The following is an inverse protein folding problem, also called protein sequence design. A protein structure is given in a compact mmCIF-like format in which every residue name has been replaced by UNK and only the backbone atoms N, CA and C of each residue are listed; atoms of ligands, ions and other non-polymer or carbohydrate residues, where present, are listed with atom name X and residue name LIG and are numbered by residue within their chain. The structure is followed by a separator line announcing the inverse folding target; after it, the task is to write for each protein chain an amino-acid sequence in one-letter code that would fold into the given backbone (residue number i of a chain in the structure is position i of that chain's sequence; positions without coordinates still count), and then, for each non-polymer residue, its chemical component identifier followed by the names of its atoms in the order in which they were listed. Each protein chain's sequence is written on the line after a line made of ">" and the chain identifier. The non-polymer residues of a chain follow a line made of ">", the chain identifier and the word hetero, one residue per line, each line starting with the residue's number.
data_IF_700782426332
#
_entry.id   IF_700782426332
#
_cell.length_a   1.000
_cell.length_b   1.000
_cell.length_c   1.000
_cell.angle_alpha   90.00
_cell.angle_beta   90.00
_cell.angle_gamma   90.00
#
_symmetry.space_group_name_H-M   'P 1'
#
loop_
_entity.id
_entity.type
_entity.pdbx_description
1 polymer ?
#
# COMPACT_ATOMS: atom_id res chain seq x y z
N UNK A 1 6.19 7.61 -3.61
CA UNK A 1 4.95 8.37 -2.86
C UNK A 1 4.03 7.87 -3.54
N UNK A 2 3.93 8.43 -5.10
CA UNK A 2 2.79 8.71 -5.84
C UNK A 2 2.04 6.81 -6.44
N UNK A 3 3.42 5.78 -6.11
CA UNK A 3 3.04 4.50 -6.84
C UNK A 3 2.23 3.96 -5.77
N UNK A 4 2.41 4.03 -4.16
CA UNK A 4 1.33 3.79 -3.13
C UNK A 4 -0.49 4.49 -3.04
N UNK A 5 -0.13 5.97 -3.34
CA UNK A 5 -1.39 6.49 -3.74
C UNK A 5 -2.09 5.62 -5.10
N UNK A 6 -1.57 5.31 -5.84
CA UNK A 6 -2.37 4.69 -7.17
C UNK A 6 -2.42 3.72 -6.90
N UNK A 7 -1.90 2.17 -6.06
CA UNK A 7 -2.21 0.86 -5.65
C UNK A 7 -3.72 1.26 -4.98
N UNK A 8 -3.44 2.39 -3.83
CA UNK A 8 -5.24 2.07 -3.18
C UNK A 8 -5.70 2.58 -3.62
N UNK A 9 -5.84 3.57 -4.79
CA UNK A 9 -6.76 4.38 -5.65
C UNK A 9 -6.99 3.32 -6.53
N UNK A 10 -6.69 2.34 -7.20
CA UNK A 10 -7.26 1.38 -8.21
C UNK A 10 -7.45 -0.04 -7.14
N UNK A 11 -7.31 0.11 -5.76
CA UNK A 11 -8.11 -1.24 -4.75
C UNK A 11 -7.02 -2.30 -5.82
N UNK A 12 -5.89 -2.19 -5.90
CA UNK A 12 -4.84 -3.27 -6.37
C UNK A 12 -4.47 -4.41 -5.58
N UNK A 13 -4.54 -4.20 -4.42
CA UNK A 13 -4.95 -5.15 -3.59
C UNK A 13 -3.37 -5.82 -3.09
N UNK A 14 -2.09 -5.12 -4.12
CA UNK A 14 -1.33 -5.24 -4.16
C UNK A 14 -0.17 -4.44 -4.74
N UNK A 15 1.35 -4.16 -3.89
CA UNK A 15 2.12 -3.11 -4.47
C UNK A 15 3.80 -3.99 -3.84
N UNK A 16 4.71 -3.65 -5.40
CA UNK A 16 5.92 -4.23 -4.89
C UNK A 16 7.21 -2.93 -5.08
N UNK A 17 7.08 -2.26 -3.99
CA UNK A 17 8.06 -1.11 -3.79
C UNK A 17 9.46 -1.12 -3.72
N UNK A 18 10.38 -2.73 -2.91
CA UNK A 18 11.27 -2.91 -2.62
C UNK A 18 11.90 -3.34 -1.13
N UNK A 19 12.86 -3.75 -0.97
CA UNK A 19 12.88 -4.12 0.37
C UNK A 19 13.08 -2.56 1.44
N UNK A 20 12.67 -2.91 2.80
CA UNK A 20 12.50 -1.63 3.64
C UNK A 20 14.10 -1.42 4.18
N UNK A 21 14.29 -1.13 3.02
CA UNK A 21 16.10 -0.21 3.18
C UNK A 21 16.25 0.93 2.28
N UNK A 22 16.94 1.90 2.52
CA UNK A 22 17.37 3.19 1.58
C UNK A 22 16.12 4.10 1.69
N UNK A 23 15.69 5.43 1.84
CA UNK A 23 15.10 6.21 1.85
C UNK A 23 13.61 6.22 1.06
N UNK A 24 14.56 6.01 -0.17
CA UNK A 24 13.56 6.11 -1.81
C UNK A 24 12.67 4.92 -1.96
N UNK A 25 12.65 3.81 -1.03
CA UNK A 25 11.85 2.78 -0.59
C UNK A 25 11.08 2.58 -0.07
N UNK A 26 11.53 3.45 1.28
CA UNK A 26 11.08 3.31 2.36
C UNK A 26 10.28 4.64 2.39
N UNK A 27 10.37 5.31 1.90
CA UNK A 27 8.76 6.54 1.22
C UNK A 27 7.35 5.75 1.09
N UNK A 28 7.69 5.00 0.05
CA UNK A 28 6.27 4.29 -0.67
C UNK A 28 5.59 3.88 0.89
N UNK A 29 6.74 2.96 1.53
CA UNK A 29 5.69 2.58 3.57
C UNK A 29 5.20 3.65 3.78
N UNK A 30 5.67 4.35 4.20
CA UNK A 30 6.14 5.87 4.76
C UNK A 30 4.21 6.16 4.53
N UNK A 31 4.51 6.19 2.83
CA UNK A 31 2.53 7.00 2.55
C UNK A 31 1.87 5.94 2.26
N UNK A 32 1.79 4.43 2.31
CA UNK A 32 0.98 3.73 2.59
C UNK A 32 0.60 3.77 4.45
N UNK A 33 1.25 4.00 5.23
CA UNK A 33 0.95 4.19 6.65
C UNK A 33 0.18 5.60 6.77
N UNK A 34 0.37 6.35 6.32
CA UNK A 34 -0.39 7.65 6.24
C UNK A 34 -1.38 7.79 5.40
N UNK A 35 -1.42 7.14 4.61
CA UNK A 35 -2.96 6.66 4.00
C UNK A 35 -3.86 6.06 4.65
N UNK A 36 -3.09 4.82 4.90
CA UNK A 36 -3.96 3.88 6.54
C UNK A 36 -4.55 4.83 7.72
N UNK A 37 -3.57 5.74 7.82
CA UNK A 37 -3.79 6.74 9.25
C UNK A 37 -5.84 7.51 8.89
N UNK A 38 -5.11 8.12 7.65
CA UNK A 38 -6.20 9.11 7.20
C UNK A 38 -7.57 8.16 6.63
N UNK A 39 -7.72 7.31 5.57
CA UNK A 39 -8.80 6.22 6.03
C UNK A 39 -9.39 5.51 7.67
N UNK A 40 -8.65 5.47 8.41
CA UNK A 40 -8.68 4.96 9.90
C UNK A 40 -9.96 3.81 9.54
N UNK A 41 -11.13 3.78 10.34
CA UNK A 41 -11.99 2.81 9.86
C UNK A 41 -12.27 2.33 8.26
N UNK A 42 -12.20 2.73 7.82
CA UNK A 42 -12.23 2.56 6.67
C UNK A 42 -11.25 2.19 5.64
N UNK A 43 -9.89 1.94 6.24
CA UNK A 43 -8.97 1.04 5.58
C UNK A 43 -9.43 -0.58 5.60
N UNK A 44 -8.66 -1.08 4.69
CA UNK A 44 -9.23 -2.85 4.75
C UNK A 44 -7.94 -3.60 4.03
N UNK A 45 -7.32 -3.99 4.86
CA UNK A 45 -6.00 -4.81 4.18
C UNK A 45 -6.36 -6.41 4.23
N UNK A 46 -7.03 -6.68 2.86
CA UNK A 46 -6.99 -8.16 2.02
C UNK A 46 -6.61 -9.11 2.73
N UNK A 47 -5.16 -8.98 3.05
CA UNK A 47 -4.26 -10.23 3.17
C UNK A 47 -4.03 -10.87 1.82
N UNK A 48 -4.76 -12.59 1.92
CA UNK A 48 -4.77 -13.89 1.38
C UNK A 48 -5.67 -13.01 0.16
N UNK A 49 -6.72 -12.68 0.73
CA UNK A 49 -7.91 -12.36 -0.04
C UNK A 49 -7.80 -11.55 -1.23
N UNK A 50 -6.46 -11.04 -1.43
CA UNK A 50 -5.80 -9.93 -2.99
C UNK A 50 -5.50 -10.73 -4.03
N UNK A 51 -5.64 -11.92 -3.31
CA UNK A 51 -4.93 -13.14 -4.75
C UNK A 51 -6.11 -13.33 -5.22
N UNK A 52 -7.49 -12.69 -5.85
CA UNK A 52 -8.10 -12.98 -6.57
C UNK A 52 -8.24 -13.18 -7.95
N UNK A 53 -7.19 -13.20 -8.44
CA UNK A 53 -6.92 -14.31 -9.62
C UNK A 53 -6.00 -15.42 -9.54
N UNK A 54 -5.88 -15.68 -8.43
CA UNK A 54 -5.70 -17.46 -8.14
C UNK A 54 -6.98 -18.49 -8.16
#
# INVERSE_FOLDING_TARGET
>A
TTIADVAVALNAGQIKTGAPSRTDRVAKYNQLLRIEEELGKAAYYPGRKAFFSI
#
